data_IF_467484263388
#
_entry.id   IF_467484263388
#
_cell.length_a   1.000
_cell.length_b   1.000
_cell.length_c   1.000
_cell.angle_alpha   90.00
_cell.angle_beta   90.00
_cell.angle_gamma   90.00
#
_symmetry.space_group_name_H-M   'P 1'
#
loop_
_entity.id
_entity.type
_entity.pdbx_description
1 polymer ?
#
# COMPACT_ATOMS: atom_id res chain seq x y z
N UNK A 1 -10.06 -7.69 28.97
CA UNK A 1 -10.28 -6.10 28.52
C UNK A 1 -8.81 -5.79 27.52
N UNK A 2 -8.37 -5.29 26.37
CA UNK A 2 -7.94 -4.90 25.43
C UNK A 2 -7.42 -3.29 25.39
N UNK A 3 -6.44 -3.16 25.26
CA UNK A 3 -6.06 -1.91 24.99
C UNK A 3 -4.60 -2.24 24.65
N UNK A 4 -4.05 -1.61 22.69
CA UNK A 4 -3.33 -1.11 22.31
C UNK A 4 -3.45 0.37 21.76
N UNK A 5 -2.34 1.07 22.70
CA UNK A 5 -2.45 2.07 21.78
C UNK A 5 -1.74 2.69 20.52
N UNK A 6 -2.25 3.75 19.80
CA UNK A 6 -1.84 3.72 18.63
C UNK A 6 -1.13 5.21 18.89
N UNK A 7 -0.31 5.68 18.58
CA UNK A 7 0.37 6.60 18.60
C UNK A 7 0.32 6.71 17.16
N UNK A 8 -0.20 8.64 16.90
CA UNK A 8 0.14 9.03 15.55
C UNK A 8 1.36 9.95 16.01
N UNK A 9 2.17 10.16 15.49
CA UNK A 9 2.76 11.45 15.23
C UNK A 9 2.91 12.04 13.91
N UNK A 10 2.05 13.54 14.19
CA UNK A 10 2.55 14.55 13.26
C UNK A 10 4.13 15.01 13.17
N UNK A 11 4.77 15.54 12.30
CA UNK A 11 5.47 16.77 12.22
C UNK A 11 6.10 16.93 10.80
N UNK A 12 5.78 17.70 9.74
CA UNK A 12 6.92 18.24 9.06
C UNK A 12 6.85 18.35 7.68
N UNK A 13 6.39 18.53 6.79
CA UNK A 13 6.62 18.80 5.07
C UNK A 13 7.77 19.67 5.06
N UNK A 14 9.10 18.58 4.53
CA UNK A 14 9.96 19.01 2.82
C UNK A 14 9.68 18.37 1.86
N UNK A 15 9.21 19.71 0.92
CA UNK A 15 8.82 19.03 -0.85
C UNK A 15 10.10 19.61 -0.82
N UNK A 16 10.36 18.57 -2.12
CA UNK A 16 10.88 18.81 -3.59
C UNK A 16 10.84 17.87 -4.43
N UNK A 17 9.87 18.72 -5.30
CA UNK A 17 9.42 19.03 -6.77
C UNK A 17 9.92 17.41 -7.47
N UNK A 18 8.98 17.16 -8.35
CA UNK A 18 8.97 17.18 -9.84
C UNK A 18 7.51 17.27 -10.45
N UNK A 19 6.68 17.73 -11.12
CA UNK A 19 5.52 17.58 -11.48
C UNK A 19 4.74 16.82 -12.40
N UNK A 20 3.91 15.96 -12.34
CA UNK A 20 3.23 15.34 -12.84
C UNK A 20 1.42 16.18 -13.02
N UNK A 21 0.76 16.06 -14.40
CA UNK A 21 0.36 16.97 -15.00
C UNK A 21 -1.16 16.91 -14.26
N UNK A 22 -1.85 18.23 -14.12
CA UNK A 22 -3.21 18.89 -13.48
C UNK A 22 -4.04 17.97 -14.23
N UNK A 23 -5.22 17.00 -13.67
CA UNK A 23 -6.44 16.99 -14.08
C UNK A 23 -7.31 17.29 -13.06
N UNK A 24 -8.06 18.37 -12.86
CA UNK A 24 -9.74 19.02 -13.14
C UNK A 24 -10.28 18.63 -11.77
N UNK A 25 -10.13 19.14 -10.52
CA UNK A 25 -11.32 19.79 -9.67
C UNK A 25 -12.66 19.30 -10.13
N UNK A 26 -13.22 17.88 -9.20
CA UNK A 26 -14.40 17.65 -9.39
C UNK A 26 -14.82 18.25 -8.15
N UNK A 27 -15.31 19.03 -7.71
CA UNK A 27 -16.03 19.56 -6.95
C UNK A 27 -17.20 18.23 -6.25
N UNK A 28 -17.35 17.26 -5.26
CA UNK A 28 -18.33 16.94 -4.92
C UNK A 28 -18.51 17.38 -2.94
N UNK A 29 -19.36 17.80 -2.89
CA UNK A 29 -19.18 18.24 -1.41
C UNK A 29 -20.79 17.20 -0.92
N UNK A 30 -20.60 16.72 -0.01
CA UNK A 30 -20.97 15.96 1.40
C UNK A 30 -21.70 14.12 1.09
N UNK A 31 -21.55 14.03 2.02
CA UNK A 31 -21.90 12.52 2.45
C UNK A 31 -22.15 11.38 1.89
N UNK A 32 -21.10 10.66 1.39
CA UNK A 32 -20.97 9.22 1.52
C UNK A 32 -19.85 8.74 2.06
N UNK A 33 -20.13 7.65 3.24
CA UNK A 33 -19.23 7.10 3.82
C UNK A 33 -18.34 6.54 3.20
N UNK A 34 -17.23 7.31 2.64
CA UNK A 34 -16.23 6.57 1.69
C UNK A 34 -15.54 5.21 2.27
N UNK A 35 -15.87 4.18 2.26
CA UNK A 35 -15.25 2.74 1.69
C UNK A 35 -14.30 3.06 1.25
N UNK A 36 -12.86 4.24 0.99
CA UNK A 36 -12.01 4.49 -0.29
C UNK A 36 -11.34 2.90 0.04
N UNK A 37 -11.71 2.23 -1.12
CA UNK A 37 -10.67 1.29 -1.67
C UNK A 37 -9.48 1.12 -1.56
N UNK A 38 -8.59 0.12 -1.34
CA UNK A 38 -7.49 0.24 -0.93
C UNK A 38 -6.70 0.53 -2.11
N UNK A 39 -5.98 1.43 -2.30
CA UNK A 39 -5.49 1.74 -3.69
C UNK A 39 -4.39 0.72 -3.85
N UNK A 40 -3.90 -0.14 -5.24
CA UNK A 40 -3.01 -0.68 -5.50
C UNK A 40 -2.01 -0.54 -5.67
N UNK A 41 -0.61 -0.25 -5.38
CA UNK A 41 0.47 -0.16 -5.78
C UNK A 41 1.57 -0.20 -5.29
N UNK A 42 3.06 0.24 -5.66
CA UNK A 42 3.92 0.52 -4.40
C UNK A 42 4.09 1.55 -3.64
N UNK A 43 3.72 2.70 -3.88
CA UNK A 43 3.57 3.33 -2.44
C UNK A 43 3.48 3.14 -1.39
N UNK A 44 4.14 3.76 -0.28
CA UNK A 44 3.45 3.33 1.20
C UNK A 44 2.60 3.75 1.29
N UNK A 45 1.75 2.32 2.32
CA UNK A 45 0.19 2.75 2.28
C UNK A 45 -0.34 1.91 1.27
N UNK A 46 -0.19 1.91 0.27
CA UNK A 46 -0.66 1.40 -0.73
C UNK A 46 -0.99 -0.15 -0.65
N UNK A 47 -1.99 -0.99 -1.25
CA UNK A 47 -2.18 -2.20 -1.03
C UNK A 47 -1.20 -2.74 -2.12
N UNK A 48 -0.42 -3.47 -1.41
CA UNK A 48 1.06 -4.97 -2.38
C UNK A 48 0.23 -4.96 -3.66
N UNK A 49 0.81 -5.17 -4.79
CA UNK A 49 0.13 -5.59 -6.04
C UNK A 49 0.24 -7.25 -5.56
N UNK A 50 -1.11 -8.09 -6.21
CA UNK A 50 -1.19 -9.69 -6.38
C UNK A 50 -0.27 -10.19 -7.32
N UNK A 51 0.81 -11.19 -7.13
CA UNK A 51 2.03 -11.54 -7.67
C UNK A 51 1.68 -13.19 -7.58
N UNK A 52 2.18 -13.93 -8.21
CA UNK A 52 2.50 -15.31 -8.27
C UNK A 52 3.87 -16.20 -8.68
N UNK A 53 4.29 -16.72 -7.38
CA UNK A 53 5.95 -17.15 -8.03
C UNK A 53 6.16 -18.47 -8.18
N UNK A 54 7.10 -19.17 -8.93
CA UNK A 54 7.34 -20.26 -8.35
C UNK A 54 8.45 -20.38 -7.87
N UNK A 55 8.21 -21.54 -6.73
CA UNK A 55 9.33 -22.30 -5.82
C UNK A 55 10.47 -22.51 -6.11
N UNK A 56 11.85 -23.17 -5.39
CA UNK A 56 12.89 -24.15 -5.88
C UNK A 56 11.86 -25.51 -6.26
N UNK A 57 10.95 -25.31 -5.95
CA UNK A 57 10.51 -27.53 -5.58
C UNK A 57 9.78 -27.06 -7.05
N UNK A 58 9.26 -26.13 -7.91
CA UNK A 58 8.37 -26.12 -8.71
C UNK A 58 6.95 -25.83 -8.16
N UNK A 59 6.32 -25.66 -6.76
CA UNK A 59 5.62 -25.28 -6.21
C UNK A 59 4.96 -23.78 -6.46
N UNK A 60 3.72 -23.08 -6.94
CA UNK A 60 3.49 -22.05 -7.04
C UNK A 60 3.18 -21.49 -5.81
N UNK A 61 3.15 -20.34 -5.31
CA UNK A 61 2.74 -19.32 -4.39
C UNK A 61 2.44 -18.16 -4.17
N UNK A 62 1.17 -17.39 -3.67
CA UNK A 62 0.88 -16.36 -4.18
C UNK A 62 1.11 -15.22 -2.68
N UNK A 63 1.27 -13.81 -3.28
CA UNK A 63 1.29 -12.96 -1.74
C UNK A 63 0.56 -13.19 -0.97
N UNK A 64 -1.10 -13.72 -1.56
CA UNK A 64 -2.15 -13.54 -0.52
C UNK A 64 -2.18 -14.23 0.41
N UNK A 65 -1.28 -15.52 -0.17
CA UNK A 65 -0.76 -16.66 0.96
C UNK A 65 -0.20 -16.29 2.43
N UNK A 66 0.40 -15.22 2.39
CA UNK A 66 0.99 -14.86 3.31
C UNK A 66 0.39 -13.59 4.14
N UNK A 67 -0.96 -13.09 4.06
CA UNK A 67 -1.67 -12.41 4.82
C UNK A 67 -1.78 -12.42 6.04
N UNK A 68 -1.74 -11.43 6.75
CA UNK A 68 -1.60 -11.01 8.37
C UNK A 68 -0.07 -11.22 8.85
N UNK A 69 1.15 -11.63 7.94
CA UNK A 69 2.23 -12.30 8.03
C UNK A 69 3.02 -10.74 7.70
N UNK A 70 3.98 -10.06 8.92
CA UNK A 70 4.57 -9.16 8.06
C UNK A 70 5.75 -9.87 6.98
N UNK A 71 6.42 -9.16 5.79
CA UNK A 71 6.54 -9.57 4.59
C UNK A 71 7.70 -8.88 4.23
N UNK A 72 8.99 -9.30 3.60
CA UNK A 72 10.07 -7.96 3.02
C UNK A 72 10.52 -8.85 1.89
N UNK A 73 10.05 -8.43 0.57
CA UNK A 73 10.62 -8.51 -0.41
C UNK A 73 12.08 -8.10 -0.68
N UNK A 74 13.31 -9.24 -1.07
CA UNK A 74 14.09 -9.03 -1.42
C UNK A 74 14.48 -9.70 -2.86
N UNK A 75 15.06 -7.92 -4.27
CA UNK A 75 15.25 -8.83 -5.01
C UNK A 75 16.58 -9.13 -5.06
N UNK A 76 17.27 -9.88 -6.30
CA UNK A 76 18.43 -10.30 -6.78
C UNK A 76 18.74 -10.59 -8.14
N UNK A 77 18.94 -10.21 -8.64
CA UNK A 77 19.39 -10.66 -10.37
C UNK A 77 21.20 -11.03 -10.33
N UNK A 78 21.29 -12.48 -11.26
CA UNK A 78 22.44 -12.51 -11.77
C UNK A 78 22.82 -11.95 -13.19
#
# INVERSE_FOLDING_TARGET
MLGWSIFDFNHSKRHSTQPFEKVNEVNVDKSVQETKAPIIGLDVGNKAPEFELKTLTGDHINLSDFRGHRVMLNFWAT
#
